data_IF_500505348118
#
_entry.id   IF_500505348118
#
_cell.length_a   1.000
_cell.length_b   1.000
_cell.length_c   1.000
_cell.angle_alpha   90.00
_cell.angle_beta   90.00
_cell.angle_gamma   90.00
#
_symmetry.space_group_name_H-M   'P 1'
#
loop_
_entity.id
_entity.type
_entity.pdbx_description
1 polymer ?
#
# COMPACT_ATOMS: atom_id res chain seq x y z
N UNK A 1 2.50 9.50 26.00
CA UNK A 1 2.80 9.82 24.37
C UNK A 1 3.15 11.00 23.67
N UNK A 2 4.27 11.30 22.58
CA UNK A 2 4.50 12.47 22.70
C UNK A 2 3.76 13.11 21.21
N UNK A 3 2.77 13.76 21.39
CA UNK A 3 2.35 14.84 20.60
C UNK A 3 3.12 15.69 19.93
N UNK A 4 2.79 15.83 18.36
CA UNK A 4 3.14 17.12 17.68
C UNK A 4 2.47 17.59 16.36
N UNK A 5 2.09 19.09 16.46
CA UNK A 5 1.44 19.73 15.44
C UNK A 5 2.34 19.84 14.04
N UNK A 6 1.84 19.95 13.51
CA UNK A 6 2.25 19.66 11.49
C UNK A 6 2.00 21.26 11.68
N UNK A 7 3.62 21.79 11.15
CA UNK A 7 3.52 23.44 11.60
C UNK A 7 4.08 23.31 9.67
N UNK A 8 4.63 21.88 8.94
CA UNK A 8 5.33 21.99 7.66
C UNK A 8 5.04 20.78 6.91
N UNK A 9 4.73 21.21 5.90
CA UNK A 9 4.31 19.82 4.90
C UNK A 9 5.20 19.72 3.65
N UNK A 10 5.65 18.78 3.22
CA UNK A 10 6.19 18.66 1.65
C UNK A 10 5.19 17.67 1.12
N UNK A 11 4.48 18.30 0.02
CA UNK A 11 3.87 17.04 -0.98
C UNK A 11 4.66 17.37 -2.64
N UNK A 12 4.63 15.94 -2.73
CA UNK A 12 4.99 15.81 -3.83
C UNK A 12 4.40 14.59 -4.61
N UNK A 13 3.36 14.39 -5.33
CA UNK A 13 2.37 13.93 -5.67
C UNK A 13 1.99 13.51 -7.07
N UNK A 14 2.57 11.97 -7.90
CA UNK A 14 2.22 12.21 -9.13
C UNK A 14 0.65 11.75 -9.20
N UNK A 15 -0.35 11.46 -8.35
CA UNK A 15 -1.96 11.60 -8.38
C UNK A 15 -2.46 12.72 -7.33
N UNK A 16 -3.08 13.18 -7.64
CA UNK A 16 -4.06 14.41 -7.07
C UNK A 16 -5.06 14.46 -6.92
N UNK A 17 -5.65 13.22 -6.84
CA UNK A 17 -7.39 12.66 -6.43
C UNK A 17 -7.59 12.88 -5.04
N UNK A 18 -8.57 13.08 -4.48
CA UNK A 18 -8.28 13.39 -3.05
C UNK A 18 -7.59 14.48 -2.17
N UNK A 19 -6.34 14.78 -3.04
CA UNK A 19 -5.55 15.88 -2.36
C UNK A 19 -5.85 17.19 -2.14
N UNK A 20 -6.78 17.80 -2.15
CA UNK A 20 -7.19 18.95 -2.40
C UNK A 20 -8.45 19.31 -1.32
N UNK A 21 -9.08 18.62 -0.38
CA UNK A 21 -9.75 18.57 0.82
C UNK A 21 -8.02 18.94 2.03
N UNK A 22 -7.70 17.78 1.82
CA UNK A 22 -6.40 17.88 2.75
C UNK A 22 -5.65 19.07 2.44
N UNK A 23 -4.83 19.75 1.25
CA UNK A 23 -4.54 20.66 1.31
C UNK A 23 -5.49 22.16 1.51
N UNK A 24 -6.68 22.12 1.71
CA UNK A 24 -7.09 23.16 2.07
C UNK A 24 -7.20 23.03 3.50
N UNK A 25 -7.43 21.83 4.45
CA UNK A 25 -7.59 21.93 5.88
C UNK A 25 -6.07 21.99 6.41
N UNK A 26 -4.26 21.95 5.79
CA UNK A 26 -3.58 22.66 5.78
C UNK A 26 -3.45 23.87 6.10
N UNK A 27 -3.83 24.50 5.25
CA UNK A 27 -4.34 26.10 4.74
C UNK A 27 -5.12 26.85 5.94
N UNK A 28 -6.26 25.96 6.20
CA UNK A 28 -6.83 26.70 7.59
C UNK A 28 -5.91 26.66 8.97
N UNK A 29 -5.00 25.18 9.04
CA UNK A 29 -4.42 25.31 10.43
C UNK A 29 -3.19 26.10 10.16
N UNK A 30 -3.36 26.81 8.88
CA UNK A 30 -1.63 28.04 8.74
C UNK A 30 0.04 26.75 8.45
N UNK A 31 -0.21 25.89 7.83
CA UNK A 31 0.83 24.84 7.89
C UNK A 31 1.20 25.58 6.79
N UNK A 32 2.46 25.47 6.71
CA UNK A 32 3.83 26.20 5.40
C UNK A 32 3.72 24.52 4.86
N UNK A 33 3.20 24.75 3.41
CA UNK A 33 3.48 23.80 2.16
C UNK A 33 4.78 24.29 1.58
N UNK A 34 5.41 22.73 1.27
CA UNK A 34 6.33 22.85 0.48
C UNK A 34 6.14 22.08 -1.01
N UNK A 35 6.10 21.91 -2.30
CA UNK A 35 6.24 21.29 -3.16
C UNK A 35 6.73 21.40 -4.50
N UNK A 36 6.76 20.65 -5.51
CA UNK A 36 7.55 20.73 -6.64
C UNK A 36 6.87 20.54 -7.94
N UNK A 37 7.13 21.28 -8.61
CA UNK A 37 6.28 20.82 -10.30
C UNK A 37 4.98 20.70 -10.63
N UNK A 38 4.38 19.75 -11.29
CA UNK A 38 2.85 19.99 -11.22
C UNK A 38 2.35 19.69 -9.78
N UNK A 39 2.62 19.70 -8.86
CA UNK A 39 2.00 19.61 -7.67
C UNK A 39 1.78 20.84 -6.87
N UNK A 40 3.33 21.61 -6.96
CA UNK A 40 2.95 22.49 -6.55
C UNK A 40 2.15 23.90 -7.28
N UNK A 41 1.81 23.72 -8.58
CA UNK A 41 0.96 24.22 -9.55
C UNK A 41 -0.83 24.11 -9.36
N UNK A 42 -0.72 22.71 -8.85
CA UNK A 42 -2.16 22.27 -8.21
C UNK A 42 -2.38 22.50 -7.11
N UNK A 43 -1.80 23.39 -6.67
CA UNK A 43 -1.70 23.72 -4.74
C UNK A 43 -1.94 25.13 -4.80
N UNK A 44 -1.25 25.77 -6.08
CA UNK A 44 -1.43 27.29 -6.19
C UNK A 44 -2.98 27.34 -6.89
N UNK A 45 -3.23 26.66 -8.35
CA UNK A 45 -4.34 26.78 -8.43
C UNK A 45 -5.99 26.67 -7.61
N UNK A 46 -5.69 26.14 -6.55
CA UNK A 46 -6.65 26.24 -5.50
C UNK A 46 -6.58 27.58 -4.31
N UNK A 47 -5.39 28.07 -4.83
CA UNK A 47 -5.36 29.39 -3.76
C UNK A 47 -4.64 29.48 -2.41
N UNK A 48 -3.64 28.24 -2.69
CA UNK A 48 -3.36 28.28 -1.62
C UNK A 48 -1.92 28.85 -1.78
N UNK A 49 -0.91 29.47 -0.30
CA UNK A 49 0.43 29.52 -0.97
C UNK A 49 1.20 28.35 -0.57
N UNK A 50 2.22 28.19 -1.79
CA UNK A 50 3.09 27.37 -1.69
C UNK A 50 4.43 27.73 -1.80
N UNK A 51 5.47 27.24 -1.43
CA UNK A 51 7.08 27.58 -1.46
C UNK A 51 7.74 26.25 -2.40
N UNK A 52 8.19 26.64 -3.52
CA UNK A 52 8.84 25.85 -4.33
C UNK A 52 10.44 25.01 -3.80
N UNK A 53 10.45 23.73 -3.79
CA UNK A 53 11.28 23.04 -3.44
C UNK A 53 12.49 23.80 -4.04
N UNK A 54 13.01 24.18 -5.08
CA UNK A 54 13.91 24.67 -5.69
C UNK A 54 14.11 25.82 -5.00
N UNK A 55 13.35 26.72 -4.38
CA UNK A 55 13.76 27.57 -3.56
C UNK A 55 14.91 27.21 -2.42
N UNK A 56 14.19 26.29 -2.38
CA UNK A 56 14.89 26.27 -0.74
C UNK A 56 16.17 25.52 -1.25
N UNK A 57 16.10 24.88 -2.28
CA UNK A 57 18.24 23.74 -3.01
C UNK A 57 19.04 24.66 -3.53
N UNK A 58 18.35 25.97 -4.10
CA UNK A 58 19.41 26.98 -4.46
C UNK A 58 19.93 26.16 -6.04
N UNK A 59 19.36 24.88 -6.32
CA UNK A 59 19.57 24.19 -7.35
C UNK A 59 18.31 23.92 -8.23
N UNK A 60 18.47 24.52 -9.73
CA UNK A 60 17.22 24.11 -10.76
C UNK A 60 17.44 22.65 -10.54
N UNK A 61 16.14 22.43 -11.81
CA UNK A 61 15.94 21.04 -12.28
C UNK A 61 16.70 20.25 -13.34
N UNK A 62 17.92 19.54 -12.45
CA UNK A 62 18.48 19.08 -13.62
C UNK A 62 18.12 17.95 -14.38
N UNK A 63 18.82 16.69 -15.17
CA UNK A 63 18.81 15.84 -15.77
C UNK A 63 17.35 15.25 -15.59
N UNK A 64 16.71 15.72 -16.27
CA UNK A 64 15.00 16.04 -16.57
C UNK A 64 13.77 15.32 -15.37
N UNK A 65 14.99 16.13 -14.51
CA UNK A 65 14.44 15.96 -13.15
C UNK A 65 14.61 15.01 -11.54
N UNK A 66 15.47 14.29 -12.53
CA UNK A 66 15.96 12.56 -11.55
C UNK A 66 16.51 13.06 -10.43
N UNK A 67 16.71 14.49 -10.02
CA UNK A 67 17.58 14.79 -8.83
C UNK A 67 16.46 15.92 -8.04
N UNK A 68 15.65 16.25 -8.25
CA UNK A 68 14.73 17.35 -7.55
C UNK A 68 14.59 17.39 -6.16
N UNK A 69 14.64 16.25 -5.49
CA UNK A 69 14.47 16.59 -3.88
C UNK A 69 15.67 15.71 -3.33
N UNK A 70 16.44 15.34 -3.79
CA UNK A 70 17.83 14.98 -3.66
C UNK A 70 18.72 15.94 -3.25
N UNK A 71 18.47 16.33 -2.02
CA UNK A 71 19.01 17.71 -1.54
C UNK A 71 19.14 17.70 -0.08
N UNK A 72 20.51 17.90 0.81
CA UNK A 72 20.32 17.91 2.38
C UNK A 72 19.46 18.62 3.15
N UNK A 73 19.21 20.00 2.17
CA UNK A 73 17.92 20.99 2.86
C UNK A 73 16.52 20.48 3.16
N UNK A 74 16.30 19.40 1.61
CA UNK A 74 14.88 18.62 1.86
C UNK A 74 15.03 17.09 3.41
N UNK A 75 16.16 16.27 3.23
CA UNK A 75 16.54 15.41 3.56
C UNK A 75 16.77 15.89 5.11
N UNK A 76 17.45 16.99 5.92
CA UNK A 76 17.73 17.58 6.77
C UNK A 76 16.78 17.88 7.80
N UNK A 77 15.98 18.62 7.00
CA UNK A 77 14.28 18.89 7.65
C UNK A 77 13.27 17.90 7.35
N UNK A 78 13.51 16.67 7.71
CA UNK A 78 12.81 15.11 7.56
C UNK A 78 13.53 14.59 8.14
N UNK A 79 14.88 14.08 8.50
CA UNK A 79 15.89 13.49 9.34
C UNK A 79 16.07 13.79 10.63
N UNK A 80 16.42 15.39 10.69
CA UNK A 80 16.64 15.89 11.86
C UNK A 80 16.09 15.30 13.22
N UNK A 81 16.82 15.30 14.12
CA UNK A 81 16.00 14.89 15.61
C UNK A 81 15.66 16.10 16.69
N UNK A 82 14.65 16.27 16.46
CA UNK A 82 14.24 17.27 17.34
C UNK A 82 14.44 17.28 18.66
N UNK A 83 14.85 15.85 19.41
CA UNK A 83 15.38 15.93 20.87
C UNK A 83 16.97 15.64 20.65
N UNK A 84 17.76 16.31 19.65
CA UNK A 84 19.24 16.58 19.64
C UNK A 84 19.36 18.09 19.49
N UNK A 85 20.06 18.57 20.71
CA UNK A 85 20.66 19.92 20.74
C UNK A 85 21.19 20.30 19.55
N UNK A 86 22.54 19.27 18.87
CA UNK A 86 22.90 19.34 17.98
C UNK A 86 22.50 19.32 16.87
N UNK A 87 21.26 18.86 16.36
CA UNK A 87 20.55 18.45 15.51
C UNK A 87 19.68 19.97 14.94
N UNK A 88 19.31 20.52 16.02
CA UNK A 88 18.50 21.45 15.91
C UNK A 88 19.23 22.66 16.04
N UNK A 89 20.59 22.90 16.62
CA UNK A 89 21.42 24.14 16.20
C UNK A 89 21.94 23.95 14.70
N UNK A 90 22.16 22.57 13.63
CA UNK A 90 22.78 22.55 12.55
C UNK A 90 21.33 23.27 11.67
N UNK A 91 20.22 22.88 11.64
CA UNK A 91 19.12 23.22 11.18
C UNK A 91 18.99 24.75 11.15
N UNK A 92 19.30 25.97 12.53
CA UNK A 92 19.40 27.38 12.37
C UNK A 92 20.52 27.50 11.39
N UNK A 93 21.99 26.57 11.57
CA UNK A 93 23.13 27.24 11.10
C UNK A 93 22.95 26.93 9.27
N UNK A 94 22.36 25.88 8.86
CA UNK A 94 22.39 25.90 7.68
C UNK A 94 20.99 26.02 6.68
N UNK A 95 20.21 27.17 7.91
CA UNK A 95 18.63 27.61 6.87
C UNK A 95 18.30 26.30 6.57
N UNK A 96 18.23 25.06 7.22
CA UNK A 96 17.27 24.24 7.06
C UNK A 96 16.01 24.49 7.50
N UNK A 97 15.11 23.98 6.83
CA UNK A 97 13.41 24.18 7.23
C UNK A 97 13.10 22.82 7.99
N UNK A 98 12.43 22.85 9.24
CA UNK A 98 11.96 22.07 9.91
C UNK A 98 10.58 21.08 8.78
N UNK A 99 10.32 19.83 8.29
CA UNK A 99 9.37 19.45 8.08
C UNK A 99 8.33 18.50 8.84
N UNK A 100 7.56 19.21 9.26
CA UNK A 100 6.44 17.79 10.24
C UNK A 100 5.88 16.87 9.66
N UNK A 101 5.12 17.11 8.05
CA UNK A 101 4.59 16.40 7.55
C UNK A 101 5.23 16.01 6.01
N UNK A 102 5.46 14.75 5.47
CA UNK A 102 5.56 14.34 3.79
C UNK A 102 4.67 13.27 3.46
N UNK A 103 3.77 14.01 2.29
CA UNK A 103 3.10 13.35 1.86
C UNK A 103 3.03 13.55 0.17
N UNK A 104 3.55 11.70 -0.26
CA UNK A 104 4.51 11.76 -1.15
C UNK A 104 3.50 10.54 -2.05
N UNK A 105 3.34 10.00 -3.36
CA UNK A 105 3.20 8.60 -3.75
C UNK A 105 4.34 8.39 -4.70
N UNK A 106 4.06 7.08 -5.35
CA UNK A 106 5.40 6.48 -6.19
C UNK A 106 4.44 7.10 -7.75
N UNK A 107 5.33 6.95 -9.18
CA UNK A 107 5.13 6.51 -10.36
C UNK A 107 4.29 5.06 -10.15
N UNK A 108 3.04 4.90 -10.53
CA UNK A 108 2.41 3.27 -10.82
C UNK A 108 3.47 2.60 -11.99
N UNK A 109 4.40 2.07 -11.72
CA UNK A 109 5.43 1.53 -12.14
C UNK A 109 4.70 0.20 -12.57
N UNK A 110 3.87 -0.70 -11.62
CA UNK A 110 3.20 -1.76 -11.94
C UNK A 110 2.59 -1.88 -13.33
N UNK A 111 1.34 -0.65 -12.99
CA UNK A 111 0.63 -0.32 -14.26
C UNK A 111 2.03 -0.02 -15.78
N UNK A 112 2.48 0.71 -15.29
CA UNK A 112 3.46 0.64 -16.25
C UNK A 112 3.87 -0.73 -17.45
N UNK A 113 4.29 -1.50 -15.86
CA UNK A 113 5.13 -2.86 -16.68
C UNK A 113 3.42 -3.47 -17.25
N UNK A 114 2.47 -3.74 -17.30
CA UNK A 114 1.31 -4.12 -17.07
C UNK A 114 0.80 -3.77 -18.25
N UNK A 115 1.14 -2.18 -19.18
CA UNK A 115 0.76 -1.74 -19.92
C UNK A 115 1.35 -2.28 -21.44
N UNK A 116 2.36 -2.88 -20.99
CA UNK A 116 3.59 -3.17 -22.07
C UNK A 116 4.11 -2.16 -22.60
N UNK A 117 4.90 -0.84 -21.88
CA UNK A 117 5.40 0.01 -21.88
C UNK A 117 6.91 -0.44 -22.12
N UNK A 118 8.15 0.33 -23.50
CA UNK A 118 9.09 0.01 -23.97
C UNK A 118 9.93 -0.39 -22.40
N UNK A 119 10.87 -0.67 -22.40
CA UNK A 119 12.10 -1.32 -21.73
C UNK A 119 12.46 0.38 -20.66
N UNK A 120 12.74 1.21 -21.84
CA UNK A 120 13.24 2.47 -21.52
C UNK A 120 11.99 3.00 -20.75
N UNK A 121 11.03 3.06 -20.89
CA UNK A 121 10.27 4.19 -20.38
C UNK A 121 9.66 3.58 -18.79
N UNK A 122 9.87 2.25 -18.99
CA UNK A 122 9.46 1.36 -17.72
C UNK A 122 11.45 1.88 -16.75
N UNK A 123 11.90 1.93 -17.16
CA UNK A 123 12.92 1.98 -16.66
C UNK A 123 13.14 3.83 -15.88
N UNK A 124 12.57 4.65 -16.80
CA UNK A 124 12.01 6.73 -16.30
C UNK A 124 10.80 6.48 -15.02
N UNK A 125 9.92 5.30 -15.12
CA UNK A 125 9.01 4.97 -14.11
C UNK A 125 10.16 4.38 -12.42
N UNK A 126 11.18 4.19 -12.65
CA UNK A 126 11.76 4.05 -11.14
C UNK A 126 11.41 5.18 -10.81
N UNK A 127 11.18 5.65 -9.81
CA UNK A 127 11.26 6.54 -8.78
C UNK A 127 12.53 6.56 -7.49
N UNK A 128 13.00 7.44 -7.72
CA UNK A 128 14.36 8.11 -6.96
C UNK A 128 13.69 8.62 -5.76
N UNK A 129 13.41 9.64 -6.05
CA UNK A 129 13.53 10.83 -4.93
C UNK A 129 11.50 10.28 -4.06
N UNK A 130 11.02 9.74 -4.66
CA UNK A 130 9.40 9.52 -3.89
C UNK A 130 10.14 8.39 -2.80
N UNK A 131 10.42 7.47 -3.02
CA UNK A 131 11.15 6.25 -2.55
C UNK A 131 11.85 6.53 -1.43
N UNK A 132 12.56 7.90 -1.61
CA UNK A 132 13.60 8.20 -0.77
C UNK A 132 12.89 9.31 0.39
N UNK A 133 12.14 10.13 0.06
CA UNK A 133 10.94 10.43 0.58
C UNK A 133 10.52 9.77 1.75
N UNK A 134 9.74 8.50 1.29
CA UNK A 134 8.98 7.65 1.77
C UNK A 134 9.72 7.33 2.83
N UNK A 135 10.85 6.81 2.66
CA UNK A 135 11.60 5.80 4.00
C UNK A 135 12.57 6.96 5.01
N UNK A 136 12.63 8.12 4.33
CA UNK A 136 13.48 8.92 5.57
C UNK A 136 12.06 9.37 6.31
N UNK A 137 10.70 10.23 5.52
CA UNK A 137 10.18 10.72 6.73
C UNK A 137 9.63 9.44 7.83
N UNK A 138 9.31 8.38 7.34
CA UNK A 138 9.05 7.05 7.64
C UNK A 138 9.46 6.42 8.56
N UNK A 139 11.21 6.79 8.38
CA UNK A 139 12.29 6.02 9.40
C UNK A 139 12.01 7.31 10.87
N UNK A 140 12.23 8.96 10.48
CA UNK A 140 11.75 9.56 11.18
C UNK A 140 10.75 9.57 12.21
N UNK A 141 9.48 8.78 11.94
CA UNK A 141 8.28 8.91 12.68
C UNK A 141 8.15 9.49 13.97
N UNK A 142 9.34 9.23 15.07
CA UNK A 142 8.77 10.19 15.97
C UNK A 142 8.50 11.67 15.69
N UNK A 143 9.10 12.29 14.91
CA UNK A 143 8.74 13.44 14.67
C UNK A 143 8.17 14.17 13.32
N UNK A 144 7.96 12.92 12.73
CA UNK A 144 7.92 13.32 11.33
C UNK A 144 6.61 12.45 10.85
N UNK A 145 5.28 12.76 10.04
CA UNK A 145 4.36 12.12 9.66
C UNK A 145 4.53 11.90 8.27
N UNK A 146 4.21 10.30 8.09
CA UNK A 146 4.40 10.36 6.53
C UNK A 146 3.08 9.89 5.62
N UNK A 147 1.98 10.35 4.71
CA UNK A 147 1.28 9.60 4.38
C UNK A 147 2.06 9.07 2.53
N UNK A 148 2.03 8.04 2.43
CA UNK A 148 3.04 7.73 1.39
C UNK A 148 1.93 6.91 -0.03
N UNK A 149 0.51 6.80 0.13
CA UNK A 149 -0.16 6.10 -0.51
C UNK A 149 -1.84 7.48 -0.74
N UNK A 150 -2.31 7.49 -1.79
CA UNK A 150 -3.71 7.96 -1.90
C UNK A 150 -5.04 7.36 -0.97
N UNK A 151 -4.99 6.08 -1.16
CA UNK A 151 -5.42 5.32 -0.57
C UNK A 151 -5.83 5.38 1.73
N UNK A 152 -4.51 6.28 1.64
CA UNK A 152 -4.36 6.87 3.08
C UNK A 152 -5.06 8.22 3.17
N UNK A 153 -5.45 8.71 2.52
CA UNK A 153 -5.67 10.45 2.34
C UNK A 153 -6.75 10.49 3.06
N UNK A 154 -7.84 9.94 3.07
CA UNK A 154 -9.99 9.78 3.74
C UNK A 154 -9.18 10.02 5.17
N UNK A 155 -8.39 8.68 5.67
CA UNK A 155 -7.95 8.71 7.41
C UNK A 155 -7.35 9.61 7.46
N UNK A 156 -5.70 10.07 7.47
CA UNK A 156 -5.32 11.11 7.27
C UNK A 156 -5.93 11.99 7.21
N UNK A 157 -7.01 12.75 6.20
CA UNK A 157 -8.03 13.96 6.91
C UNK A 157 -8.70 13.80 7.97
N UNK A 158 -9.24 12.81 8.29
CA UNK A 158 -9.90 13.04 9.50
C UNK A 158 -9.32 13.17 10.63
N UNK A 159 -8.42 12.22 10.78
CA UNK A 159 -6.89 12.58 11.58
C UNK A 159 -6.60 14.31 11.82
N UNK A 160 -6.60 14.99 10.48
CA UNK A 160 -5.81 16.06 10.82
C UNK A 160 -7.30 16.63 11.63
N UNK A 161 -8.28 16.55 11.03
CA UNK A 161 -9.66 17.39 11.33
C UNK A 161 -9.65 16.96 12.68
N UNK A 162 -10.00 15.54 13.36
CA UNK A 162 -10.66 15.53 14.52
C UNK A 162 -9.23 15.55 15.82
N UNK A 163 -7.88 16.01 15.29
CA UNK A 163 -6.57 16.21 16.32
C UNK A 163 -6.33 17.37 15.68
N UNK A 164 -7.05 18.38 14.92
CA UNK A 164 -6.24 19.87 14.96
C UNK A 164 -5.03 20.17 14.22
N UNK A 165 -4.48 19.71 13.39
CA UNK A 165 -3.33 19.59 12.70
C UNK A 165 -2.29 18.69 14.01
N UNK A 166 -2.72 17.88 15.20
CA UNK A 166 -1.67 17.16 16.11
C UNK A 166 -1.74 15.62 15.79
N UNK A 167 -0.31 15.05 15.68
CA UNK A 167 -0.32 14.03 15.78
C UNK A 167 0.20 13.13 16.89
N UNK A 168 -0.55 11.91 17.42
CA UNK A 168 0.56 10.93 18.23
C UNK A 168 1.65 10.19 17.68
N UNK A 169 2.45 9.59 18.60
CA UNK A 169 4.04 9.01 18.29
C UNK A 169 2.86 7.63 17.66
N UNK A 170 2.24 7.14 18.04
CA UNK A 170 1.09 6.31 17.58
C UNK A 170 0.65 6.18 16.25
N UNK A 171 -0.25 7.37 15.81
CA UNK A 171 -0.40 7.39 14.37
C UNK A 171 0.54 7.77 13.61
N UNK A 172 1.95 8.24 14.01
CA UNK A 172 2.91 8.26 13.05
C UNK A 172 3.79 7.08 12.74
N UNK A 173 3.99 6.46 14.31
CA UNK A 173 4.24 5.48 13.55
C UNK A 173 3.29 3.93 12.91
N UNK A 174 2.17 3.93 13.11
CA UNK A 174 1.12 3.15 12.48
C UNK A 174 1.83 3.73 10.68
N UNK A 175 1.93 4.83 10.65
CA UNK A 175 1.80 5.72 8.88
C UNK A 175 2.88 5.09 8.23
N UNK A 176 4.14 5.52 9.09
CA UNK A 176 5.52 4.54 9.02
C UNK A 176 5.53 3.30 8.76
N UNK A 177 4.54 2.42 9.38
CA UNK A 177 4.57 1.04 8.72
C UNK A 177 3.95 1.22 7.54
N UNK A 178 2.69 1.28 7.30
CA UNK A 178 2.13 1.81 5.93
C UNK A 178 3.38 2.40 4.69
N UNK A 179 4.14 3.25 5.37
CA UNK A 179 5.59 3.82 4.07
C UNK A 179 6.25 2.71 3.88
N UNK A 180 6.49 2.20 4.65
CA UNK A 180 7.32 0.84 4.31
C UNK A 180 6.70 -0.46 3.89
N UNK A 181 5.65 -0.58 3.86
CA UNK A 181 4.71 -1.33 3.17
C UNK A 181 4.49 -1.05 1.80
N UNK A 182 4.64 0.27 1.39
CA UNK A 182 4.63 0.84 0.08
C UNK A 182 5.83 0.61 -0.45
N UNK A 183 6.83 0.99 0.41
CA UNK A 183 8.42 0.55 -0.38
C UNK A 183 9.10 -0.41 -0.71
N UNK A 184 8.48 -1.42 0.56
CA UNK A 184 8.78 -2.97 0.04
C UNK A 184 8.26 -3.77 -0.91
N UNK A 185 6.57 -3.07 -1.20
CA UNK A 185 5.83 -4.04 -2.46
C UNK A 185 6.72 -3.17 -3.76
N UNK A 186 6.96 -1.92 -3.63
CA UNK A 186 7.44 -1.10 -4.60
C UNK A 186 8.95 -1.73 -5.58
N UNK A 187 9.44 -2.12 -4.12
CA UNK A 187 11.35 -2.81 -4.94
C UNK A 187 10.87 -4.21 -5.12
N UNK A 188 10.09 -4.75 -4.35
CA UNK A 188 9.18 -5.95 -5.14
C UNK A 188 9.03 -6.42 -6.31
N UNK A 189 8.41 -5.77 -6.74
CA UNK A 189 8.02 -5.17 -8.17
C UNK A 189 9.01 -4.88 -9.34
N UNK A 190 9.79 -4.02 -8.53
CA UNK A 190 11.10 -4.11 -9.39
C UNK A 190 12.26 -4.87 -9.82
N UNK A 191 12.36 -5.35 -8.47
CA UNK A 191 13.24 -6.91 -8.54
C UNK A 191 12.78 -7.72 -9.60
N UNK A 192 11.61 -8.24 -9.30
CA UNK A 192 10.38 -9.21 -10.04
C UNK A 192 10.49 -9.01 -11.67
N UNK A 193 10.56 -7.36 -12.19
CA UNK A 193 10.53 -6.82 -13.20
C UNK A 193 12.16 -7.09 -14.03
N UNK A 194 13.08 -7.07 -13.21
CA UNK A 194 14.36 -7.29 -13.47
C UNK A 194 14.72 -8.39 -13.46
N UNK A 195 14.26 -9.40 -12.89
CA UNK A 195 14.36 -10.85 -12.76
C UNK A 195 13.75 -11.91 -13.28
N UNK A 196 12.75 -11.63 -14.33
CA UNK A 196 11.83 -12.22 -15.46
C UNK A 196 12.49 -13.45 -15.84
N UNK A 197 13.72 -13.88 -15.93
CA UNK A 197 14.46 -15.22 -16.11
C UNK A 197 15.12 -16.14 -15.37
N UNK A 198 14.52 -15.45 -14.08
CA UNK A 198 14.70 -16.15 -12.58
C UNK A 198 16.46 -16.71 -12.69
N UNK A 199 17.28 -15.57 -13.20
CA UNK A 199 18.59 -16.58 -12.85
C UNK A 199 18.62 -15.71 -11.42
N UNK A 200 18.28 -15.12 -10.63
CA UNK A 200 18.68 -14.73 -9.66
C UNK A 200 17.59 -15.79 -8.71
N UNK A 201 18.08 -16.87 -8.18
CA UNK A 201 17.16 -17.64 -7.67
C UNK A 201 16.80 -16.77 -5.78
N UNK A 202 15.96 -16.10 -6.25
CA UNK A 202 15.06 -15.59 -4.94
C UNK A 202 13.16 -15.29 -5.04
N UNK A 203 12.59 -15.75 -4.29
CA UNK A 203 11.20 -15.57 -4.46
C UNK A 203 10.82 -14.03 -3.74
N UNK A 204 10.57 -13.28 -4.34
CA UNK A 204 9.71 -11.95 -4.08
C UNK A 204 8.24 -11.88 -4.28
N UNK A 205 7.55 -12.05 -2.92
CA UNK A 205 6.14 -11.83 -3.34
C UNK A 205 5.95 -11.09 -2.03
N UNK A 206 5.15 -10.24 -2.71
CA UNK A 206 4.65 -8.76 -1.88
C UNK A 206 3.00 -8.54 -1.81
N UNK A 207 2.26 -9.33 -0.99
CA UNK A 207 0.67 -8.88 -1.45
C UNK A 207 0.03 -7.79 -0.14
N UNK A 208 -0.24 -6.23 -0.77
CA UNK A 208 -0.73 -5.27 -0.09
C UNK A 208 -2.20 -5.40 0.38
N UNK A 209 -2.87 -5.69 -0.86
CA UNK A 209 -4.92 -6.26 -0.14
C UNK A 209 -4.91 -7.58 0.47
N UNK A 210 -5.36 -7.69 1.87
CA UNK A 210 -5.89 -8.55 2.53
C UNK A 210 -7.40 -8.31 3.15
N UNK A 211 -8.08 -9.34 2.59
CA UNK A 211 -9.69 -9.48 3.39
C UNK A 211 -9.38 -9.96 4.65
N UNK A 212 -10.35 -9.56 5.33
CA UNK A 212 -10.21 -9.73 6.84
C UNK A 212 -11.25 -11.17 6.71
N UNK A 213 -11.16 -11.76 7.26
CA UNK A 213 -12.07 -12.74 7.91
C UNK A 213 -12.58 -13.21 8.88
N UNK A 214 -13.99 -13.63 8.92
CA UNK A 214 -14.43 -13.89 10.35
C UNK A 214 -13.59 -14.27 11.64
N UNK A 215 -12.72 -15.22 11.63
CA UNK A 215 -12.02 -15.87 12.25
C UNK A 215 -11.07 -16.64 11.34
N UNK A 216 -10.09 -17.52 12.20
CA UNK A 216 -9.02 -18.27 11.20
C UNK A 216 -9.52 -19.54 11.21
N UNK A 217 -8.96 -20.79 11.39
CA UNK A 217 -9.35 -22.04 12.07
C UNK A 217 -10.64 -22.19 12.74
N UNK A 218 -10.43 -21.28 14.00
CA UNK A 218 -11.36 -21.55 15.35
C UNK A 218 -11.57 -20.01 15.51
N UNK A 219 -12.71 -19.74 16.57
CA UNK A 219 -13.45 -18.49 16.70
C UNK A 219 -12.56 -17.61 17.22
N UNK A 220 -11.41 -17.97 18.26
CA UNK A 220 -10.23 -17.42 18.89
C UNK A 220 -9.17 -16.69 17.95
N UNK A 221 -8.79 -17.19 17.20
CA UNK A 221 -7.55 -16.79 15.87
C UNK A 221 -8.59 -15.97 15.01
N UNK A 222 -7.50 -14.95 14.31
CA UNK A 222 -7.97 -13.89 13.51
C UNK A 222 -7.22 -14.61 12.56
N UNK A 223 -8.39 -14.79 11.09
CA UNK A 223 -7.77 -14.87 10.15
C UNK A 223 -8.01 -13.72 8.69
N UNK A 224 -6.90 -14.09 7.54
CA UNK A 224 -6.69 -12.70 6.72
C UNK A 224 -6.71 -13.79 5.66
N UNK A 225 -7.41 -13.00 4.45
CA UNK A 225 -7.28 -13.93 3.02
C UNK A 225 -6.31 -12.70 2.16
N UNK A 226 -5.15 -13.38 1.50
CA UNK A 226 -4.71 -12.91 0.45
C UNK A 226 -4.54 -13.04 -0.62
N UNK A 227 -4.91 -12.31 -1.71
CA UNK A 227 -5.26 -12.63 -3.46
C UNK A 227 -6.37 -12.53 -3.86
N UNK A 228 -6.62 -12.68 -5.07
CA UNK A 228 -7.69 -12.41 -5.72
C UNK A 228 -8.70 -13.01 -5.68
N UNK A 229 -9.73 -12.53 -4.62
CA UNK A 229 -11.51 -13.76 -4.18
C UNK A 229 -12.12 -13.58 -5.17
N UNK A 230 -12.35 -12.12 -5.72
CA UNK A 230 -13.63 -11.66 -7.24
C UNK A 230 -12.96 -13.09 -8.12
N UNK A 231 -12.21 -12.99 -8.95
CA UNK A 231 -11.58 -14.26 -9.87
C UNK A 231 -11.50 -15.46 -9.38
N UNK A 232 -11.36 -15.70 -8.75
CA UNK A 232 -11.67 -16.93 -8.07
C UNK A 232 -13.33 -17.36 -8.03
N UNK A 233 -14.21 -16.76 -7.13
CA UNK A 233 -15.45 -16.59 -6.92
C UNK A 233 -16.42 -15.81 -6.96
N UNK A 234 -17.19 -16.04 -7.72
CA UNK A 234 -18.74 -15.49 -7.79
C UNK A 234 -19.63 -15.90 -6.56
N UNK A 235 -19.58 -15.06 -5.45
CA UNK A 235 -20.26 -15.31 -4.63
C UNK A 235 -21.62 -14.67 -4.76
N UNK A 236 -22.93 -16.04 -5.15
CA UNK A 236 -24.79 -15.81 -5.73
C UNK A 236 -24.94 -15.31 -4.76
N UNK A 237 -24.98 -16.30 -2.84
CA UNK A 237 -25.85 -15.93 -1.63
C UNK A 237 -24.68 -16.62 -1.04
N UNK A 238 -25.67 -16.63 0.37
CA UNK A 238 -24.62 -16.82 1.34
C UNK A 238 -24.02 -15.90 2.24
N UNK A 239 -24.04 -16.88 3.52
CA UNK A 239 -23.31 -15.33 4.72
C UNK A 239 -21.72 -15.73 4.05
N UNK A 240 -20.45 -14.84 4.45
CA UNK A 240 -19.11 -14.85 3.94
C UNK A 240 -19.03 -16.14 4.41
N UNK A 241 -17.61 -16.47 3.64
CA UNK A 241 -16.80 -17.85 3.68
C UNK A 241 -16.13 -17.45 4.77
N UNK A 242 -15.83 -18.80 5.35
CA UNK A 242 -14.87 -18.51 6.87
C UNK A 242 -13.29 -19.32 6.10
N UNK A 243 -12.41 -19.39 6.93
CA UNK A 243 -11.21 -19.75 6.70
C UNK A 243 -11.73 -20.81 6.33
N UNK A 244 -11.77 -21.88 6.76
CA UNK A 244 -12.32 -23.46 6.54
C UNK A 244 -13.06 -23.64 5.18
N UNK A 245 -13.92 -22.90 5.01
CA UNK A 245 -14.74 -22.67 3.53
C UNK A 245 -13.55 -22.76 2.69
N UNK A 246 -12.67 -21.57 2.90
CA UNK A 246 -11.79 -21.36 1.70
C UNK A 246 -10.65 -22.54 1.35
N UNK A 247 -10.64 -23.26 2.34
CA UNK A 247 -9.53 -24.40 2.68
C UNK A 247 -10.31 -25.49 2.08
N UNK A 248 -11.73 -25.92 2.16
CA UNK A 248 -12.25 -27.20 1.74
C UNK A 248 -12.84 -26.56 0.14
N UNK A 249 -13.31 -25.43 0.08
CA UNK A 249 -13.37 -25.12 -1.40
C UNK A 249 -11.95 -25.17 -2.31
N UNK A 250 -10.71 -25.14 -1.72
CA UNK A 250 -9.52 -24.63 -2.33
C UNK A 250 -9.80 -26.96 -2.60
N UNK A 251 -9.43 -27.56 -1.62
CA UNK A 251 -9.29 -28.55 -2.02
C UNK A 251 -10.98 -29.38 -2.85
N UNK A 252 -11.76 -29.10 -3.12
CA UNK A 252 -12.37 -29.56 -3.84
C UNK A 252 -12.65 -28.95 -5.32
N UNK A 253 -12.22 -27.72 -5.33
CA UNK A 253 -11.54 -27.56 -6.67
C UNK A 253 -10.51 -28.09 -7.50
N UNK A 254 -9.25 -28.34 -6.59
CA UNK A 254 -8.06 -28.95 -7.07
C UNK A 254 -8.53 -30.49 -7.15
N UNK A 255 -9.59 -30.81 -6.28
CA UNK A 255 -10.14 -32.46 -6.83
C UNK A 255 -11.06 -32.58 -7.86
N UNK A 256 -12.26 -31.67 -8.41
CA UNK A 256 -12.38 -31.72 -9.40
C UNK A 256 -11.87 -31.45 -10.71
N UNK A 257 -10.85 -30.48 -10.59
CA UNK A 257 -9.76 -30.44 -11.74
C UNK A 257 -9.40 -31.77 -12.26
N UNK A 258 -9.20 -32.72 -11.48
CA UNK A 258 -8.51 -33.89 -11.92
C UNK A 258 -9.50 -35.00 -12.85
N UNK A 259 -10.64 -34.52 -12.62
CA UNK A 259 -11.77 -35.34 -14.05
C UNK A 259 -12.15 -34.47 -14.58
N UNK A 260 -11.65 -33.20 -14.82
CA UNK A 260 -12.20 -31.92 -16.02
C UNK A 260 -12.26 -33.00 -17.28
N UNK A 261 -13.44 -32.89 -18.10
CA UNK A 261 -13.65 -33.39 -19.02
C UNK A 261 -13.95 -35.07 -19.23
N UNK A 262 -14.23 -35.66 -17.94
CA UNK A 262 -14.44 -37.26 -17.93
C UNK A 262 -16.51 -36.78 -17.65
N UNK A 263 -16.33 -37.92 -16.91
CA UNK A 263 -18.17 -38.24 -16.75
C UNK A 263 -18.42 -36.95 -15.87
N UNK A 264 -19.77 -36.62 -15.46
CA UNK A 264 -20.22 -36.02 -14.05
C UNK A 264 -19.91 -36.52 -13.03
N UNK A 265 -18.98 -35.93 -12.26
CA UNK A 265 -18.37 -36.26 -11.16
C UNK A 265 -19.09 -35.37 -9.93
N UNK A 266 -19.16 -35.86 -8.48
CA UNK A 266 -19.43 -34.73 -7.47
C UNK A 266 -18.51 -35.50 -6.30
N UNK A 267 -18.40 -34.45 -5.33
CA UNK A 267 -17.48 -34.77 -4.27
C UNK A 267 -18.10 -34.23 -3.33
N UNK A 268 -18.24 -34.64 -1.96
CA UNK A 268 -18.42 -33.73 -1.04
C UNK A 268 -17.34 -33.72 0.20
N UNK A 269 -17.00 -32.75 0.05
CA UNK A 269 -15.95 -32.56 1.43
C UNK A 269 -16.35 -31.76 2.79
N UNK A 270 -15.46 -32.43 3.75
CA UNK A 270 -15.58 -31.78 4.91
C UNK A 270 -14.48 -31.64 5.65
N UNK A 271 -13.68 -30.65 6.48
CA UNK A 271 -12.67 -30.54 6.92
C UNK A 271 -11.30 -30.95 6.31
N UNK A 272 -11.45 -30.23 4.70
CA UNK A 272 -10.37 -31.01 3.92
C UNK A 272 -10.23 -32.11 3.36
N UNK A 273 -11.44 -33.28 3.89
CA UNK A 273 -11.79 -34.57 3.67
C UNK A 273 -12.89 -34.81 2.27
N UNK A 274 -12.64 -35.98 1.37
CA UNK A 274 -13.89 -35.83 1.12
C UNK A 274 -14.41 -37.12 1.80
N UNK A 275 -15.67 -36.71 2.19
CA UNK A 275 -16.47 -38.31 2.43
C UNK A 275 -17.04 -38.71 1.75
N UNK A 276 -17.69 -38.04 0.57
CA UNK A 276 -18.20 -39.55 -0.59
C UNK A 276 -17.55 -38.41 -2.24
N UNK A 277 -17.49 -39.23 -2.73
CA UNK A 277 -17.07 -39.03 -4.14
C UNK A 277 -17.61 -39.93 -5.56
N UNK A 278 -18.16 -39.30 -6.25
CA UNK A 278 -18.70 -41.04 -7.20
C UNK A 278 -18.66 -39.59 -8.63
N UNK A 279 -18.55 -40.80 -10.08
CA UNK A 279 -18.29 -40.42 -11.15
C UNK A 279 -19.63 -41.19 -11.59
N UNK A 280 -20.77 -40.47 -12.33
CA UNK A 280 -21.75 -41.39 -13.34
C UNK A 280 -22.54 -41.16 -13.89
N UNK A 281 -23.63 -41.09 -15.13
CA UNK A 281 -23.72 -40.97 -16.48
C UNK A 281 -24.38 -39.33 -16.31
N UNK A 282 -25.14 -39.28 -14.83
CA UNK A 282 -25.82 -37.66 -14.64
C UNK A 282 -25.54 -36.91 -12.90
N UNK A 283 -25.17 -35.94 -13.15
CA UNK A 283 -24.50 -34.83 -11.79
C UNK A 283 -25.82 -35.47 -11.02
N UNK A 284 -27.04 -35.47 -11.09
CA UNK A 284 -27.99 -36.07 -9.99
C UNK A 284 -27.29 -37.72 -9.46
N UNK A 285 -27.21 -38.38 -10.09
CA UNK A 285 -26.72 -39.93 -9.87
C UNK A 285 -25.29 -39.79 -8.94
N UNK A 286 -24.34 -39.20 -9.91
CA UNK A 286 -23.30 -39.01 -8.83
C UNK A 286 -23.61 -38.17 -7.38
N UNK A 287 -24.37 -37.05 -7.28
CA UNK A 287 -24.22 -36.50 -5.68
C UNK A 287 -25.36 -37.81 -5.11
N UNK A 288 -26.24 -38.39 -5.51
CA UNK A 288 -26.45 -39.41 -4.74
C UNK A 288 -25.98 -40.66 -4.54
N UNK A 289 -25.06 -40.82 -5.23
CA UNK A 289 -24.11 -42.14 -4.85
C UNK A 289 -22.69 -41.63 -4.01
N UNK A 290 -21.93 -40.11 -4.16
CA UNK A 290 -21.44 -39.66 -3.36
C UNK A 290 -21.73 -39.31 -1.73
N UNK A 291 -23.09 -38.68 -1.63
CA UNK A 291 -23.62 -38.80 -0.64
C UNK A 291 -23.78 -40.28 0.33
N UNK A 292 -23.97 -41.20 -0.65
CA UNK A 292 -23.90 -42.59 0.02
C UNK A 292 -22.77 -43.08 0.89
N UNK A 293 -21.56 -42.27 0.09
CA UNK A 293 -20.70 -42.78 0.75
C UNK A 293 -20.33 -42.89 1.92
N UNK A 294 -20.19 -41.95 2.81
CA UNK A 294 -20.76 -41.15 4.04
C UNK A 294 -21.68 -39.94 4.35
N UNK A 295 -23.01 -40.44 4.78
CA UNK A 295 -23.89 -39.61 4.59
C UNK A 295 -24.11 -38.98 6.47
N UNK A 296 -23.64 -39.43 7.17
CA UNK A 296 -23.13 -38.58 8.49
C UNK A 296 -22.24 -37.79 8.94
N UNK A 297 -21.54 -37.81 7.71
CA UNK A 297 -20.46 -36.84 7.74
C UNK A 297 -21.14 -35.68 6.88
N UNK A 298 -21.29 -36.40 5.50
CA UNK A 298 -22.09 -35.26 4.51
C UNK A 298 -22.49 -34.10 5.02
#
# INVERSE_FOLDING_TARGET
MKTKTIKSALISVFNKDGLAPIVNELNKLNVTIYSTGGTEKFIKDLGVDVIAVEDLTSYPSILGGRVKTLHPKVFGGILNRQNNDSDVAELTEFDIPQIDLVIVDLYPFEKTVASGASHQDIIEKIDIGGISLIRAAAKNYSDVFCVSSVDDYSEFLELLKSKHGESSDEDRKRFAAKAFNISSHYDTAIFNYFNQNHEIAALKVSETEGKVLRYGENPHQKGFFFGDFDAMFTKLHGKELSYNNLLDVDAAVNLMNEFKNEAPTFAILKHNNACGFAQRETIHQAYVDALAGDPVSA
#
